data_IF_160937035641
#
_entry.id   IF_160937035641
#
_cell.length_a   1.000
_cell.length_b   1.000
_cell.length_c   1.000
_cell.angle_alpha   90.00
_cell.angle_beta   90.00
_cell.angle_gamma   90.00
#
_symmetry.space_group_name_H-M   'P 1'
#
loop_
_entity.id
_entity.type
_entity.pdbx_description
1 polymer ?
#
# COMPACT_ATOMS: atom_id res chain seq x y z
N UNK A 1 21.57 31.85 88.37
CA UNK A 1 19.70 31.91 88.31
C UNK A 1 19.59 32.90 87.22
N UNK A 2 19.12 33.42 86.11
CA UNK A 2 18.85 34.09 85.26
C UNK A 2 18.83 34.06 83.98
N UNK A 3 18.17 34.31 83.32
CA UNK A 3 18.32 34.22 81.49
C UNK A 3 19.09 35.12 80.60
N UNK A 4 19.55 34.96 79.48
CA UNK A 4 19.82 35.72 78.65
C UNK A 4 19.55 35.17 76.81
N UNK A 5 19.96 36.06 76.12
CA UNK A 5 18.38 35.29 75.13
C UNK A 5 19.00 34.90 73.95
N UNK A 6 18.13 35.03 72.98
CA UNK A 6 18.31 34.40 71.35
C UNK A 6 18.86 35.40 70.28
N UNK A 7 19.40 34.09 69.72
CA UNK A 7 20.43 34.63 67.99
C UNK A 7 19.59 33.63 66.90
N UNK A 8 18.68 34.57 66.18
CA UNK A 8 18.34 34.54 65.37
C UNK A 8 19.05 33.74 64.24
N UNK A 9 19.25 32.66 63.26
CA UNK A 9 20.11 32.11 62.07
C UNK A 9 19.02 31.97 60.90
N UNK A 10 19.24 32.79 59.54
CA UNK A 10 18.12 32.43 58.59
C UNK A 10 18.58 31.29 57.54
N UNK A 11 17.85 30.40 57.64
CA UNK A 11 17.58 29.34 56.65
C UNK A 11 17.74 29.68 55.44
N UNK A 12 19.05 29.73 54.80
CA UNK A 12 18.64 29.61 53.22
C UNK A 12 18.60 28.62 52.58
N UNK A 13 17.12 28.15 51.68
CA UNK A 13 16.90 26.90 50.90
C UNK A 13 17.82 27.45 49.26
N UNK A 14 18.74 27.05 49.35
CA UNK A 14 19.08 26.47 47.85
C UNK A 14 18.56 25.77 47.17
N UNK A 15 17.28 26.25 46.25
CA UNK A 15 17.13 25.08 44.88
C UNK A 15 18.00 25.28 43.98
N UNK A 16 18.60 23.67 43.73
CA UNK A 16 19.09 22.91 42.79
C UNK A 16 18.14 22.99 41.94
N UNK A 17 18.54 23.15 40.02
CA UNK A 17 17.06 22.88 39.14
C UNK A 17 17.85 21.59 38.93
N UNK A 18 17.09 20.24 38.73
CA UNK A 18 16.89 19.00 38.54
C UNK A 18 16.83 19.45 36.87
N UNK A 19 18.14 19.51 36.21
CA UNK A 19 18.08 18.70 35.00
C UNK A 19 17.14 17.69 34.07
N UNK A 20 16.37 17.81 33.71
CA UNK A 20 15.19 16.42 33.30
C UNK A 20 15.66 16.45 31.82
N UNK A 21 16.48 15.42 31.58
CA UNK A 21 16.63 14.50 30.46
C UNK A 21 15.67 14.65 29.82
N UNK A 22 14.74 15.00 28.99
CA UNK A 22 13.55 14.09 28.26
C UNK A 22 13.95 13.05 27.45
N UNK A 23 14.09 11.96 27.50
CA UNK A 23 14.72 11.45 26.56
C UNK A 23 13.20 11.31 25.58
N UNK A 24 13.54 11.86 24.16
CA UNK A 24 12.57 11.69 23.23
C UNK A 24 11.99 10.69 23.04
N UNK A 25 10.96 10.05 22.55
CA UNK A 25 10.60 8.53 22.09
C UNK A 25 11.11 9.00 20.34
N UNK A 26 11.19 7.92 20.21
CA UNK A 26 11.56 8.05 18.72
C UNK A 26 10.37 8.35 17.88
N UNK A 27 10.60 9.56 17.23
CA UNK A 27 9.46 10.39 16.80
C UNK A 27 9.79 10.13 15.38
N UNK A 28 7.92 9.33 14.95
CA UNK A 28 7.72 9.15 13.51
C UNK A 28 8.38 10.07 13.00
N UNK A 29 9.02 9.95 11.93
CA UNK A 29 9.65 10.96 11.08
C UNK A 29 8.27 11.22 9.61
N UNK A 30 7.25 11.76 10.16
CA UNK A 30 6.18 12.20 8.94
C UNK A 30 7.23 13.33 8.05
N UNK A 31 6.69 12.89 7.14
CA UNK A 31 7.49 13.53 5.42
C UNK A 31 6.80 14.38 4.48
N UNK A 32 6.92 15.28 3.85
CA UNK A 32 6.13 15.78 2.38
C UNK A 32 7.39 15.36 1.62
N UNK A 33 7.41 14.37 0.68
CA UNK A 33 8.35 14.54 -0.33
C UNK A 33 8.37 14.13 -1.65
N UNK A 34 9.16 14.82 -2.28
CA UNK A 34 8.74 14.91 -3.87
C UNK A 34 9.78 14.14 -4.75
N UNK A 35 9.92 13.18 -5.26
CA UNK A 35 10.26 12.15 -5.89
C UNK A 35 10.66 12.30 -7.66
N UNK A 36 11.64 12.80 -8.57
CA UNK A 36 12.24 12.79 -9.67
C UNK A 36 12.79 11.16 -9.59
N UNK A 37 12.32 10.53 -10.74
CA UNK A 37 13.25 9.61 -11.38
C UNK A 37 14.64 9.93 -12.52
N UNK A 38 15.23 9.08 -12.16
CA UNK A 38 16.89 9.68 -12.53
C UNK A 38 17.20 8.79 -14.04
N UNK A 39 16.45 8.12 -14.36
CA UNK A 39 16.38 7.35 -15.25
C UNK A 39 17.19 5.92 -14.75
N UNK A 40 17.59 5.76 -13.78
CA UNK A 40 18.11 4.28 -13.38
C UNK A 40 17.54 3.41 -13.55
N UNK A 41 18.53 1.95 -13.80
CA UNK A 41 17.80 0.79 -13.95
C UNK A 41 17.32 0.38 -12.67
N UNK A 42 16.17 -0.33 -13.13
CA UNK A 42 15.37 -1.08 -11.48
C UNK A 42 14.89 -2.41 -12.07
N UNK A 43 14.37 -3.26 -11.39
CA UNK A 43 13.69 -4.55 -11.20
C UNK A 43 13.53 -4.60 -9.85
N UNK A 44 11.81 -5.40 -10.06
CA UNK A 44 10.72 -5.46 -8.97
C UNK A 44 10.51 -7.29 -9.06
N UNK A 45 10.84 -8.18 -8.01
CA UNK A 45 10.15 -9.32 -7.86
C UNK A 45 9.87 -9.34 -6.90
N UNK A 46 8.47 -10.07 -6.56
CA UNK A 46 7.65 -9.71 -5.14
C UNK A 46 6.26 -10.64 -5.58
N UNK A 47 5.59 -10.05 -4.57
CA UNK A 47 3.60 -10.26 -4.63
C UNK A 47 3.48 -8.65 -3.97
N UNK A 48 2.36 -8.57 -4.44
CA UNK A 48 1.44 -7.40 -3.64
C UNK A 48 -0.11 -7.67 -3.66
N UNK A 49 -0.64 -7.23 -2.64
CA UNK A 49 -2.12 -7.26 -2.18
C UNK A 49 -2.98 -5.87 -2.07
N UNK A 50 -4.19 -5.78 -2.87
CA UNK A 50 -4.67 -4.28 -2.90
C UNK A 50 -5.96 -4.63 -1.92
N UNK A 51 -6.40 -3.79 -1.15
CA UNK A 51 -8.09 -3.82 -1.11
C UNK A 51 -8.63 -2.40 -1.56
N UNK A 52 -9.52 -2.26 -1.57
CA UNK A 52 -10.29 -1.24 -1.65
C UNK A 52 -12.14 -0.80 -1.57
N UNK A 53 -12.46 0.32 -1.76
CA UNK A 53 -13.99 0.38 -1.55
C UNK A 53 -14.71 0.07 -2.25
N UNK A 54 -14.03 -0.42 -3.44
CA UNK A 54 -15.47 -1.09 -4.38
C UNK A 54 -15.84 -2.37 -4.58
N UNK A 55 -17.06 -2.59 -4.81
CA UNK A 55 -17.30 -4.09 -5.28
C UNK A 55 -16.59 -4.70 -6.14
N UNK A 56 -16.13 -6.22 -6.03
CA UNK A 56 -16.23 -6.86 -7.19
C UNK A 56 -16.99 -7.70 -7.97
N UNK A 57 -16.08 -7.69 -8.99
CA UNK A 57 -14.61 -6.39 -9.44
C UNK A 57 -15.01 -4.95 -10.07
N UNK A 58 -13.71 -4.26 -8.70
CA UNK A 58 -13.64 -3.61 -9.30
C UNK A 58 -13.72 -2.56 -10.97
N UNK A 59 -14.26 -1.87 -11.30
CA UNK A 59 -13.76 -1.43 -12.72
C UNK A 59 -12.58 -0.35 -13.14
N UNK A 60 -12.14 -0.30 -11.84
CA UNK A 60 -10.16 0.43 -12.28
C UNK A 60 -9.70 -0.55 -13.24
N UNK A 61 -10.05 -1.98 -12.87
CA UNK A 61 -8.96 -2.92 -13.18
C UNK A 61 -9.05 -3.37 -14.58
N UNK A 62 -10.16 -2.50 -14.98
CA UNK A 62 -10.23 -2.83 -16.93
C UNK A 62 -11.01 -1.07 -17.37
N UNK A 63 -10.15 -0.46 -16.79
CA UNK A 63 -10.12 1.43 -17.14
C UNK A 63 -11.50 2.03 -17.22
N UNK A 64 -11.93 1.44 -16.07
CA UNK A 64 -13.53 2.29 -15.37
C UNK A 64 -12.56 2.97 -14.33
N UNK A 65 -13.87 3.99 -13.93
CA UNK A 65 -13.89 4.65 -12.89
C UNK A 65 -14.62 3.70 -11.15
N UNK A 66 -14.47 4.68 -10.19
CA UNK A 66 -14.27 3.91 -8.98
C UNK A 66 -15.94 4.06 -8.56
N UNK A 67 -16.60 2.51 -8.01
CA UNK A 67 -17.73 2.46 -8.09
C UNK A 67 -18.59 3.60 -7.12
N UNK A 68 -17.63 4.22 -6.18
CA UNK A 68 -18.25 5.41 -5.46
C UNK A 68 -17.87 6.58 -5.62
N UNK A 69 -17.05 7.02 -7.01
CA UNK A 69 -16.82 7.66 -7.37
C UNK A 69 -15.60 7.81 -5.89
N UNK A 70 -15.04 7.31 -5.80
CA UNK A 70 -13.88 8.02 -4.31
C UNK A 70 -13.20 6.59 -4.46
N UNK A 71 -11.75 6.16 -4.33
CA UNK A 71 -10.73 4.97 -3.70
C UNK A 71 -9.68 5.32 -2.98
N UNK A 72 -10.05 5.02 -1.85
CA UNK A 72 -9.03 4.07 -0.76
C UNK A 72 -8.58 3.02 -0.60
N UNK A 73 -7.73 2.69 -2.00
CA UNK A 73 -7.27 1.73 -1.91
C UNK A 73 -5.67 1.65 -1.60
N UNK A 74 -5.75 0.75 -0.75
CA UNK A 74 -4.23 0.44 -0.25
C UNK A 74 -3.58 -0.80 -0.52
N UNK A 75 -2.37 -0.89 -1.54
CA UNK A 75 -1.43 -1.96 -1.80
C UNK A 75 -0.57 -2.07 -0.30
N UNK A 76 -0.85 -3.41 -0.11
CA UNK A 76 0.58 -3.84 0.72
C UNK A 76 1.81 -4.80 -0.50
N UNK A 77 3.29 -4.15 -0.62
CA UNK A 77 4.03 -5.07 -1.34
C UNK A 77 4.87 -5.22 -0.49
N UNK A 78 5.61 -6.35 -1.11
CA UNK A 78 6.53 -7.06 -0.40
C UNK A 78 7.49 -7.45 -2.09
N UNK A 79 8.49 -6.90 -2.18
CA UNK A 79 9.74 -7.36 -3.04
C UNK A 79 10.72 -8.10 -2.07
N UNK A 80 10.53 -9.28 -2.62
CA UNK A 80 11.85 -10.20 -2.09
C UNK A 80 13.15 -9.88 -3.21
N UNK A 81 12.92 -9.55 -4.35
CA UNK A 81 14.24 -9.72 -4.85
C UNK A 81 14.33 -8.18 -6.04
N UNK A 82 15.08 -7.68 -5.96
CA UNK A 82 14.98 -6.10 -6.80
C UNK A 82 16.05 -5.21 -6.71
N UNK A 83 15.73 -4.41 -7.45
CA UNK A 83 17.38 -3.27 -7.25
C UNK A 83 16.85 -1.73 -7.71
N UNK A 84 17.88 -0.84 -7.43
CA UNK A 84 17.61 0.42 -8.09
C UNK A 84 18.73 0.67 -8.45
N UNK A 85 19.05 1.00 -9.61
CA UNK A 85 20.94 0.81 -9.95
C UNK A 85 21.89 0.05 -9.32
N UNK A 86 22.62 0.42 -8.52
CA UNK A 86 23.31 -0.85 -7.63
C UNK A 86 22.97 -0.71 -6.23
N UNK A 87 21.86 -0.30 -5.73
CA UNK A 87 21.13 0.11 -4.43
C UNK A 87 20.20 -1.66 -4.47
N UNK A 88 20.64 -2.26 -3.61
CA UNK A 88 19.41 -3.34 -3.54
C UNK A 88 17.94 -2.86 -2.78
N UNK A 89 16.89 -3.73 -3.02
CA UNK A 89 15.66 -3.72 -2.74
C UNK A 89 15.20 -5.30 -1.96
N UNK A 90 16.01 -5.55 -2.20
CA UNK A 90 15.35 -6.85 -1.27
C UNK A 90 15.03 -6.88 0.04
N UNK A 91 13.97 -7.98 0.23
CA UNK A 91 13.36 -7.86 1.31
C UNK A 91 12.42 -6.25 1.83
N UNK A 92 12.45 -5.33 0.75
CA UNK A 92 11.93 -4.21 1.24
C UNK A 92 10.20 -4.59 1.08
N UNK A 93 9.24 -3.71 1.92
CA UNK A 93 7.93 -3.92 2.66
C UNK A 93 7.52 -2.27 2.56
N UNK A 94 6.08 -2.12 1.76
CA UNK A 94 5.42 -0.66 1.59
C UNK A 94 4.43 -0.83 1.48
N UNK A 95 4.01 -0.16 2.06
CA UNK A 95 2.28 0.15 1.85
C UNK A 95 1.99 1.67 1.31
N UNK A 96 1.40 2.00 0.75
CA UNK A 96 0.94 2.80 -0.50
C UNK A 96 -0.79 2.77 -0.53
N UNK A 97 -1.25 4.08 -0.08
CA UNK A 97 -2.52 3.62 0.14
C UNK A 97 -3.25 5.45 -0.33
N UNK A 98 -4.28 5.30 -1.13
CA UNK A 98 -5.16 6.63 -2.06
C UNK A 98 -5.80 7.24 -1.28
N UNK A 99 -6.01 8.12 -1.21
CA UNK A 99 -7.19 9.18 -0.37
C UNK A 99 -8.93 9.19 -0.83
N UNK A 100 -9.48 9.73 0.02
CA UNK A 100 -10.94 10.04 -0.69
C UNK A 100 -11.74 10.99 -1.94
N UNK A 101 -10.26 12.01 -2.00
CA UNK A 101 -10.20 12.32 -3.32
C UNK A 101 -9.90 11.24 -4.99
N UNK A 102 -9.49 10.04 -4.27
CA UNK A 102 -8.61 9.43 -5.74
C UNK A 102 -9.42 8.82 -6.35
N UNK A 103 -9.98 9.65 -7.59
CA UNK A 103 -10.48 8.89 -8.60
C UNK A 103 -9.98 7.68 -9.16
N UNK A 104 -8.54 7.43 -9.03
CA UNK A 104 -7.55 6.13 -9.71
C UNK A 104 -6.44 6.16 -7.99
N UNK A 105 -6.15 4.71 -8.52
CA UNK A 105 -4.57 4.61 -7.47
C UNK A 105 -3.46 4.83 -7.61
N UNK A 106 -3.50 6.85 -8.37
CA UNK A 106 -2.42 7.29 -8.50
C UNK A 106 -1.91 8.48 -7.68
N UNK A 107 -2.96 9.12 -7.28
CA UNK A 107 -3.05 10.25 -5.81
C UNK A 107 -2.71 9.51 -4.71
N UNK A 108 -1.37 9.72 -4.21
CA UNK A 108 -1.30 8.84 -2.94
C UNK A 108 -1.57 9.85 -1.97
N UNK A 109 -2.52 9.06 -0.80
CA UNK A 109 -2.70 9.91 0.34
C UNK A 109 -1.35 9.71 1.56
N UNK A 110 -1.09 8.46 1.30
CA UNK A 110 -0.07 8.26 2.48
C UNK A 110 0.98 6.93 1.72
N UNK A 111 2.04 6.56 2.20
CA UNK A 111 3.09 5.75 1.74
C UNK A 111 3.79 5.54 3.35
N UNK A 112 3.65 4.16 3.21
CA UNK A 112 4.60 3.50 4.94
C UNK A 112 5.54 2.40 4.36
N UNK A 113 6.79 2.72 5.01
CA UNK A 113 7.28 2.02 5.10
C UNK A 113 7.96 1.33 6.46
N UNK A 114 8.16 0.05 6.29
CA UNK A 114 8.75 -0.85 7.34
C UNK A 114 10.31 0.03 8.12
N UNK A 115 10.40 -0.25 9.38
CA UNK A 115 11.80 0.09 10.01
C UNK A 115 12.86 -0.57 8.85
N UNK A 116 12.89 -1.75 8.48
CA UNK A 116 13.83 -2.29 8.01
C UNK A 116 14.16 -1.18 6.87
N UNK A 117 13.57 -0.82 5.98
CA UNK A 117 14.07 0.28 4.79
C UNK A 117 14.45 1.32 5.40
N UNK A 118 15.56 1.06 4.44
CA UNK A 118 16.95 2.42 5.16
C UNK A 118 16.34 3.70 4.49
N UNK A 119 16.97 5.20 4.73
CA UNK A 119 16.61 6.34 3.86
C UNK A 119 16.68 5.88 2.66
N UNK A 120 18.00 5.40 2.20
CA UNK A 120 18.36 5.30 0.74
C UNK A 120 17.13 4.42 0.02
N UNK A 121 16.74 3.06 0.57
CA UNK A 121 16.14 2.54 -0.21
C UNK A 121 14.66 2.90 -0.03
N UNK A 122 14.37 3.85 1.14
CA UNK A 122 12.60 4.70 0.56
C UNK A 122 12.78 5.52 -0.23
N UNK A 123 14.37 6.34 -0.46
CA UNK A 123 14.09 7.70 -1.45
C UNK A 123 14.25 6.24 -2.99
N UNK A 124 14.96 5.35 -2.73
CA UNK A 124 15.21 4.98 -4.34
C UNK A 124 13.32 3.93 -4.76
N UNK A 125 13.08 3.52 -3.92
CA UNK A 125 11.60 3.40 -4.09
C UNK A 125 10.53 4.38 -4.55
N UNK A 126 10.59 5.42 -3.96
CA UNK A 126 9.74 6.57 -4.02
C UNK A 126 10.50 6.92 -5.81
N UNK A 127 11.57 6.63 -5.86
CA UNK A 127 12.16 7.39 -7.29
C UNK A 127 11.20 6.40 -8.21
N UNK A 128 11.18 4.87 -8.07
CA UNK A 128 10.33 3.86 -9.04
C UNK A 128 8.82 4.03 -9.13
N UNK A 129 8.02 4.73 -8.02
CA UNK A 129 7.14 5.18 -8.59
C UNK A 129 6.82 5.78 -9.05
N UNK A 130 7.88 7.48 -8.91
CA UNK A 130 8.22 8.34 -10.00
C UNK A 130 8.00 7.96 -11.44
N UNK A 131 8.58 7.04 -11.79
CA UNK A 131 9.51 6.36 -13.15
C UNK A 131 7.62 5.75 -13.49
N UNK A 132 6.97 5.20 -13.04
CA UNK A 132 5.14 4.93 -13.38
C UNK A 132 4.65 6.68 -14.19
N UNK A 133 4.48 7.69 -13.60
CA UNK A 133 4.11 9.18 -14.20
C UNK A 133 4.86 9.66 -15.68
N UNK A 134 3.92 10.11 -16.18
CA UNK A 134 4.44 10.63 -17.50
C UNK A 134 5.54 11.62 -17.88
N UNK A 135 5.20 12.65 -16.40
CA UNK A 135 5.99 13.34 -15.78
C UNK A 135 7.16 12.75 -14.95
N UNK A 136 7.61 11.66 -14.68
CA UNK A 136 8.73 11.58 -14.04
C UNK A 136 9.01 11.35 -12.29
N UNK A 137 7.94 12.58 -12.40
CA UNK A 137 8.00 12.87 -10.98
C UNK A 137 6.77 13.07 -9.84
N UNK A 138 6.69 12.80 -8.94
CA UNK A 138 5.63 12.59 -8.00
C UNK A 138 5.58 13.00 -6.59
N UNK A 139 4.79 13.51 -6.39
CA UNK A 139 4.70 14.21 -4.56
C UNK A 139 3.83 13.03 -3.52
N UNK A 140 4.49 12.85 -2.62
CA UNK A 140 4.03 12.09 -1.55
C UNK A 140 3.71 12.78 -0.61
N UNK A 141 2.48 13.04 -0.25
CA UNK A 141 2.13 14.22 0.66
C UNK A 141 2.58 13.85 1.93
N UNK A 142 2.37 12.44 2.27
CA UNK A 142 2.74 12.09 3.65
C UNK A 142 3.39 10.68 3.28
N UNK A 143 4.49 10.69 3.88
CA UNK A 143 5.46 9.16 4.02
C UNK A 143 5.40 9.14 5.40
N UNK A 144 6.59 8.11 5.97
CA UNK A 144 6.10 7.25 7.36
C UNK A 144 7.18 6.31 7.57
N UNK A 145 7.84 6.30 8.14
CA UNK A 145 8.60 4.68 8.93
C UNK A 145 7.64 4.15 9.62
N UNK A 146 6.73 3.38 9.81
CA UNK A 146 6.44 2.80 11.23
C UNK A 146 6.58 1.00 11.11
N UNK A 147 6.36 -0.19 12.40
CA UNK A 147 6.62 -1.25 12.33
C UNK A 147 5.59 -2.02 11.59
N UNK A 148 5.90 -2.64 10.54
CA UNK A 148 4.95 -3.68 9.54
C UNK A 148 4.89 -5.17 10.64
N UNK A 149 3.68 -5.63 10.89
CA UNK A 149 4.19 -7.00 11.29
C UNK A 149 3.02 -7.62 10.18
N UNK A 150 3.96 -8.64 9.53
CA UNK A 150 3.20 -9.05 8.76
C UNK A 150 3.61 -10.51 8.65
N UNK A 151 2.28 -11.74 8.38
CA UNK A 151 2.28 -12.84 8.51
C UNK A 151 1.47 -13.50 7.22
N UNK A 152 2.40 -14.63 6.83
CA UNK A 152 1.73 -15.17 5.26
C UNK A 152 1.56 -16.52 5.96
N UNK A 153 0.73 -16.86 5.97
CA UNK A 153 0.27 -18.62 6.56
C UNK A 153 0.14 -19.68 5.17
N UNK A 154 0.35 -20.53 5.04
CA UNK A 154 0.37 -21.13 3.85
C UNK A 154 0.16 -20.89 2.54
N UNK A 155 1.10 -19.59 2.76
CA UNK A 155 1.56 -19.04 1.10
C UNK A 155 0.20 -18.28 0.66
N UNK A 156 -1.10 -18.30 1.58
CA UNK A 156 -2.52 -18.01 0.63
C UNK A 156 -3.47 -17.41 2.00
N UNK A 157 -2.49 -16.77 2.97
CA UNK A 157 -3.69 -15.91 3.85
C UNK A 157 -3.00 -14.99 4.39
N UNK A 158 -2.55 -13.97 4.29
CA UNK A 158 -1.87 -12.98 4.58
C UNK A 158 -3.02 -11.69 5.44
N UNK A 159 -2.29 -12.04 6.48
CA UNK A 159 -2.10 -10.34 7.30
C UNK A 159 -0.94 -9.51 7.90
N UNK A 160 -1.56 -8.62 7.47
CA UNK A 160 -0.37 -7.15 7.57
C UNK A 160 -0.98 -6.16 8.98
N UNK A 161 -0.29 -5.84 9.28
CA UNK A 161 -0.99 -4.95 10.59
C UNK A 161 0.15 -3.61 10.40
N UNK A 162 0.15 -1.96 10.24
CA UNK A 162 1.25 -1.23 11.12
C UNK A 162 0.00 -0.92 12.03
N UNK A 163 0.91 -1.17 13.64
CA UNK A 163 -0.51 -1.00 14.95
C UNK A 163 -0.86 0.63 14.80
N UNK A 164 -2.25 0.32 15.42
CA UNK A 164 -2.77 1.99 15.41
C UNK A 164 -3.24 2.17 14.01
N UNK A 165 -3.32 1.90 13.16
CA UNK A 165 -3.13 2.42 11.86
C UNK A 165 -3.73 1.35 10.79
N UNK A 166 -3.57 0.63 10.70
CA UNK A 166 -3.89 -0.26 9.25
C UNK A 166 -3.99 -1.83 9.81
N UNK A 167 -5.48 -2.89 9.48
CA UNK A 167 -5.25 -3.88 9.60
C UNK A 167 -5.74 -4.67 7.89
N UNK A 168 -4.91 -5.48 7.49
CA UNK A 168 -5.59 -5.89 6.18
C UNK A 168 -5.14 -7.07 6.69
N UNK A 169 -6.44 -7.99 6.63
CA UNK A 169 -6.23 -9.63 6.26
C UNK A 169 -6.96 -9.95 4.59
N UNK A 170 -6.04 -11.10 4.22
CA UNK A 170 -6.97 -11.19 2.64
C UNK A 170 -6.60 -12.78 2.66
N UNK A 171 -7.52 -13.47 1.68
CA UNK A 171 -6.82 -15.10 1.94
C UNK A 171 -7.58 -14.96 0.57
N UNK A 172 -6.23 -15.47 -0.72
CA UNK A 172 -6.38 -15.81 -2.00
C UNK A 172 -7.08 -17.32 -2.07
N UNK A 173 -6.96 -17.85 -1.24
CA UNK A 173 -8.35 -19.36 -1.81
C UNK A 173 -9.62 -19.19 -1.58
N UNK A 174 -10.27 -17.85 -0.73
CA UNK A 174 -11.64 -18.17 0.06
C UNK A 174 -11.74 -19.45 0.64
N UNK A 175 -10.81 -19.65 1.52
CA UNK A 175 -11.27 -20.72 2.57
C UNK A 175 -11.11 -22.62 2.02
N UNK A 176 -10.34 -22.29 0.83
CA UNK A 176 -10.39 -23.70 -0.32
C UNK A 176 -8.70 -24.20 0.11
N UNK A 177 -8.67 -24.96 -0.75
CA UNK A 177 -7.60 -25.66 -1.09
C UNK A 177 -6.48 -25.05 -1.55
N UNK A 178 -7.50 -24.33 -2.98
CA UNK A 178 -6.78 -23.58 -3.88
C UNK A 178 -7.73 -22.56 -4.54
N UNK A 179 -6.87 -21.80 -4.91
CA UNK A 179 -7.39 -20.26 -5.20
C UNK A 179 -8.84 -20.64 -6.65
N UNK A 180 -9.95 -20.32 -5.67
CA UNK A 180 -10.96 -20.70 -7.34
C UNK A 180 -10.93 -19.70 -8.16
N UNK A 181 -10.48 -18.18 -8.20
CA UNK A 181 -10.30 -17.58 -9.52
C UNK A 181 -9.12 -17.31 -10.03
N UNK A 182 -9.04 -17.37 -11.69
CA UNK A 182 -7.85 -17.61 -11.90
C UNK A 182 -7.08 -15.51 -12.11
N UNK A 183 -5.81 -16.04 -12.11
CA UNK A 183 -5.30 -14.75 -13.05
C UNK A 183 -5.67 -14.15 -14.19
N UNK A 184 -6.26 -12.67 -13.94
CA UNK A 184 -6.85 -12.08 -15.55
C UNK A 184 -6.07 -10.99 -15.84
N UNK A 185 -6.00 -10.40 -16.82
CA UNK A 185 -5.58 -9.52 -17.31
C UNK A 185 -6.13 -7.96 -16.65
N UNK A 186 -5.26 -7.07 -16.03
CA UNK A 186 -5.60 -6.45 -15.06
C UNK A 186 -4.62 -5.18 -15.09
N UNK A 187 -5.08 -4.04 -14.76
CA UNK A 187 -4.77 -2.78 -15.05
C UNK A 187 -3.92 -2.63 -13.37
N UNK A 188 -2.63 -2.42 -13.46
CA UNK A 188 -1.88 -2.60 -11.92
C UNK A 188 -0.57 -1.83 -12.55
N UNK A 189 -0.12 -0.70 -11.12
CA UNK A 189 1.63 -0.11 -11.96
C UNK A 189 2.49 -1.37 -11.37
N UNK A 190 2.13 -2.52 -10.81
CA UNK A 190 2.97 -3.31 -10.64
C UNK A 190 3.39 -4.65 -11.19
N UNK A 191 2.10 -4.95 -12.67
CA UNK A 191 1.54 -6.31 -12.67
C UNK A 191 0.42 -5.95 -13.98
N UNK A 192 0.83 -6.87 -14.98
CA UNK A 192 -0.97 -6.46 -16.20
C UNK A 192 -1.87 -7.84 -16.16
N UNK A 193 -1.56 -8.65 -14.64
CA UNK A 193 -2.33 -9.55 -13.83
C UNK A 193 -2.79 -9.52 -13.03
N UNK A 194 -3.72 -9.66 -12.69
CA UNK A 194 -4.16 -9.85 -11.29
C UNK A 194 -5.34 -11.28 -10.60
N UNK A 195 -5.17 -11.76 -9.54
CA UNK A 195 -6.48 -12.47 -8.98
C UNK A 195 -7.60 -11.86 -8.23
N UNK A 196 -8.22 -12.31 -8.02
CA UNK A 196 -9.63 -11.70 -7.21
C UNK A 196 -9.77 -12.62 -6.04
N UNK A 197 -9.43 -12.15 -5.01
CA UNK A 197 -9.07 -12.51 -3.68
C UNK A 197 -10.11 -12.52 -2.41
N UNK A 198 -9.85 -12.87 -1.13
CA UNK A 198 -10.89 -12.45 -0.33
C UNK A 198 -10.50 -11.46 0.24
N UNK A 199 -11.34 -10.54 0.46
CA UNK A 199 -10.79 -9.15 1.58
C UNK A 199 -11.68 -10.29 3.02
N UNK A 200 -10.72 -10.09 4.20
CA UNK A 200 -11.41 -10.79 5.24
C UNK A 200 -11.48 -9.23 5.95
N UNK A 201 -10.55 -8.51 6.47
CA UNK A 201 -10.67 -7.54 6.66
C UNK A 201 -9.78 -6.71 6.11
N UNK A 202 -10.44 -5.45 6.07
CA UNK A 202 -9.79 -4.03 5.74
C UNK A 202 -10.11 -2.49 6.09
N UNK A 203 -9.30 -2.09 7.53
CA UNK A 203 -9.92 -0.83 8.02
C UNK A 203 -8.20 -0.04 8.45
N UNK A 204 -8.53 1.21 8.05
CA UNK A 204 -7.49 2.11 8.51
C UNK A 204 -8.00 3.05 9.60
N UNK A 205 -6.92 3.59 10.24
CA UNK A 205 -7.19 4.97 11.02
C UNK A 205 -5.53 5.86 10.76
N UNK A 206 -5.18 6.54 10.36
CA UNK A 206 -4.55 7.63 10.14
C UNK A 206 -4.71 9.47 10.55
N UNK A 207 -4.74 10.26 11.66
CA UNK A 207 -5.30 11.26 11.70
C UNK A 207 -4.39 12.02 10.29
N UNK A 208 -2.77 11.80 10.57
CA UNK A 208 -1.92 12.54 9.59
C UNK A 208 -2.11 12.44 8.39
N UNK A 209 -2.44 11.11 7.83
CA UNK A 209 -2.51 10.95 6.36
C UNK A 209 -4.44 11.44 6.25
N UNK A 210 -5.34 11.48 7.05
CA UNK A 210 -6.30 12.00 7.10
C UNK A 210 -7.20 10.86 6.57
N UNK A 211 -7.41 9.80 6.90
CA UNK A 211 -7.61 8.48 6.78
C UNK A 211 -8.31 7.63 8.03
N UNK A 212 -10.12 7.67 7.45
CA UNK A 212 -10.70 6.14 8.58
C UNK A 212 -11.64 5.86 7.83
N UNK A 213 -11.05 4.47 7.78
CA UNK A 213 -12.11 3.86 7.01
C UNK A 213 -12.19 2.34 7.72
N UNK A 214 -13.37 1.94 7.23
CA UNK A 214 -13.77 0.23 7.04
C UNK A 214 -14.42 -0.71 5.94
N UNK A 215 -13.82 -0.67 4.83
CA UNK A 215 -14.13 -1.77 3.98
C UNK A 215 -13.50 -2.88 3.64
N UNK A 216 -13.35 -3.92 4.69
CA UNK A 216 -13.66 -5.25 5.26
C UNK A 216 -14.64 -5.84 4.48
N UNK A 217 -14.24 -6.95 3.82
CA UNK A 217 -15.14 -7.80 3.12
C UNK A 217 -15.67 -7.21 1.50
N UNK A 218 -15.06 -5.94 1.42
CA UNK A 218 -15.21 -5.27 0.08
C UNK A 218 -14.41 -5.97 -1.06
N UNK A 219 -13.80 -5.40 -1.71
CA UNK A 219 -12.88 -6.11 -3.31
C UNK A 219 -11.55 -5.91 -1.74
N UNK A 220 -11.04 -7.48 -2.66
CA UNK A 220 -9.35 -7.78 -2.55
C UNK A 220 -8.75 -7.75 -3.98
N UNK A 221 -7.37 -8.23 -4.04
CA UNK A 221 -7.44 -8.64 -5.61
C UNK A 221 -5.63 -8.88 -4.89
N UNK A 222 -4.84 -10.18 -5.48
CA UNK A 222 -3.64 -10.48 -5.41
C UNK A 222 -3.31 -9.85 -6.86
N UNK A 223 -1.69 -9.80 -6.75
CA UNK A 223 -0.35 -10.02 -8.27
C UNK A 223 0.56 -10.64 -7.68
N UNK A 224 1.55 -11.46 -8.33
CA UNK A 224 2.87 -11.83 -8.58
C UNK A 224 3.39 -10.13 -9.57
N UNK A 225 4.54 -10.05 -8.35
CA UNK A 225 5.50 -9.02 -9.32
C UNK A 225 6.50 -9.16 -9.74
N UNK A 226 6.53 -9.07 -11.13
CA UNK A 226 8.10 -9.29 -11.99
C UNK A 226 7.77 -8.20 -13.04
N UNK A 227 8.69 -7.66 -12.31
CA UNK A 227 8.34 -5.86 -13.37
C UNK A 227 9.82 -5.74 -13.26
N UNK A 228 10.51 -5.06 -14.93
CA UNK A 228 11.88 -4.51 -15.21
C UNK A 228 11.31 -2.76 -15.73
N UNK A 229 12.01 -1.96 -15.56
CA UNK A 229 11.71 -0.62 -15.90
C UNK A 229 11.76 -0.39 -17.38
N UNK A 230 12.40 -1.78 -18.36
CA UNK A 230 12.34 -2.05 -19.82
C UNK A 230 10.98 -1.91 -19.93
N UNK A 231 10.00 -2.79 -19.45
CA UNK A 231 8.38 -3.44 -19.84
C UNK A 231 8.04 -1.39 -19.57
N UNK A 232 8.21 -0.54 -18.59
CA UNK A 232 7.73 0.56 -18.64
C UNK A 232 8.23 1.17 -20.18
N UNK A 233 9.49 1.40 -20.59
CA UNK A 233 10.07 2.13 -21.55
C UNK A 233 9.94 1.55 -22.71
N UNK A 234 9.60 0.62 -22.73
CA UNK A 234 8.94 -0.51 -24.23
C UNK A 234 7.66 -0.78 -24.33
N UNK A 235 6.67 0.75 -23.20
CA UNK A 235 5.57 0.82 -23.36
C UNK A 235 4.21 -0.97 -23.15
N UNK A 236 4.88 -1.47 -22.34
CA UNK A 236 4.23 -2.91 -22.37
C UNK A 236 3.13 -3.27 -21.08
N UNK A 237 3.37 -1.99 -20.41
CA UNK A 237 1.92 -2.00 -19.17
C UNK A 237 0.65 -1.23 -19.69
N UNK A 238 -0.21 -2.13 -19.36
CA UNK A 238 -1.98 -1.68 -19.48
C UNK A 238 -1.72 -0.27 -18.68
N UNK A 239 -1.59 -0.16 -17.61
CA UNK A 239 -1.64 1.14 -16.34
C UNK A 239 -0.86 2.61 -17.86
N UNK A 240 -0.09 2.25 -19.14
CA UNK A 240 0.45 3.69 -19.55
C UNK A 240 -0.98 3.87 -20.66
N UNK A 241 -2.37 3.00 -21.02
CA UNK A 241 -2.83 3.47 -21.55
C UNK A 241 -4.44 3.40 -21.34
N UNK A 242 -4.51 4.46 -19.97
CA UNK A 242 -5.79 4.89 -19.33
C UNK A 242 -6.21 6.06 -20.20
N UNK A 243 -7.74 6.17 -20.48
CA UNK A 243 -8.73 6.95 -20.64
C UNK A 243 -10.09 6.45 -19.89
N UNK A 244 -10.07 6.34 -18.92
CA UNK A 244 -10.97 6.04 -18.45
C UNK A 244 -12.58 5.61 -18.87
N UNK A 245 -12.22 4.86 -20.34
CA UNK A 245 -13.75 4.20 -21.18
C UNK A 245 -14.80 3.43 -20.54
N UNK A 246 -14.13 2.65 -19.35
CA UNK A 246 -14.64 1.89 -18.56
C UNK A 246 -14.06 0.07 -19.45
N UNK A 247 -13.57 0.07 -20.44
CA UNK A 247 -13.42 -1.21 -20.56
C UNK A 247 -11.63 -1.37 -21.14
N UNK A 248 -10.99 -2.33 -21.67
CA UNK A 248 -9.90 -2.51 -22.56
C UNK A 248 -10.04 -1.46 -24.18
N UNK A 249 -9.08 -0.50 -23.51
CA UNK A 249 -9.04 0.29 -25.08
C UNK A 249 -8.35 -0.26 -26.04
N UNK A 250 -8.33 0.23 -27.60
CA UNK A 250 -7.34 -0.90 -28.57
C UNK A 250 -5.89 -1.08 -28.36
N UNK A 251 -5.28 -0.40 -27.87
CA UNK A 251 -3.85 0.00 -26.98
C UNK A 251 -3.98 -1.36 -25.87
N UNK A 252 -4.49 -1.33 -24.88
CA UNK A 252 -4.68 -2.29 -23.92
C UNK A 252 -5.37 -3.42 -24.18
N UNK A 253 -5.69 -3.68 -25.42
CA UNK A 253 -5.98 -5.27 -26.02
C UNK A 253 -5.13 -5.67 -26.50
N UNK A 254 -4.19 -5.13 -27.09
CA UNK A 254 -3.17 -5.14 -27.80
C UNK A 254 -1.85 -5.74 -27.50
N UNK A 255 -1.49 -5.38 -25.93
CA UNK A 255 -1.12 -5.73 -24.97
C UNK A 255 -1.55 -7.06 -24.21
N UNK A 256 -2.92 -7.70 -24.03
CA UNK A 256 -3.29 -7.96 -23.33
C UNK A 256 -3.24 -9.28 -24.21
N UNK A 257 -3.24 -9.38 -25.90
CA UNK A 257 -3.09 -10.21 -26.99
C UNK A 257 -1.31 -10.43 -27.08
N UNK A 258 -0.87 -9.61 -26.90
CA UNK A 258 1.16 -9.77 -27.15
C UNK A 258 1.36 -10.34 -25.92
N UNK A 259 1.33 -10.14 -24.87
CA UNK A 259 1.59 -10.57 -23.70
C UNK A 259 0.68 -12.54 -23.25
N UNK A 260 -0.29 -12.53 -24.38
CA UNK A 260 -1.51 -13.82 -24.13
C UNK A 260 -2.00 -14.26 -22.74
N UNK A 261 -2.84 -12.83 -22.56
CA UNK A 261 -3.29 -12.65 -20.89
C UNK A 261 -4.66 -12.94 -20.98
N UNK A 262 -5.44 -13.63 -20.22
CA UNK A 262 -6.71 -14.01 -20.06
C UNK A 262 -7.85 -12.64 -19.70
N UNK A 263 -8.63 -12.18 -20.83
CA UNK A 263 -9.38 -11.59 -20.39
C UNK A 263 -10.66 -11.63 -19.35
N UNK A 264 -11.03 -10.77 -18.18
CA UNK A 264 -11.64 -10.73 -17.43
C UNK A 264 -13.59 -10.62 -17.81
N UNK A 265 -14.36 -11.74 -17.68
CA UNK A 265 -15.52 -11.99 -17.69
C UNK A 265 -15.82 -11.39 -16.28
N UNK A 266 -16.42 -10.15 -16.46
CA UNK A 266 -17.04 -9.30 -15.53
C UNK A 266 -18.10 -9.86 -14.70
N UNK A 267 -19.11 -10.41 -15.47
CA UNK A 267 -20.43 -11.02 -14.83
C UNK A 267 -20.27 -12.30 -14.23
N UNK A 268 -19.31 -13.55 -14.42
CA UNK A 268 -18.64 -14.07 -14.31
C UNK A 268 -18.11 -14.34 -12.90
N UNK A 269 -17.12 -13.40 -12.82
CA UNK A 269 -16.30 -13.37 -11.65
C UNK A 269 -17.42 -12.53 -10.39
N UNK A 270 -18.33 -11.90 -10.81
CA UNK A 270 -19.54 -11.29 -9.78
C UNK A 270 -20.43 -12.19 -9.35
N UNK A 271 -20.71 -13.30 -10.10
CA UNK A 271 -21.46 -14.14 -9.52
C UNK A 271 -20.86 -15.68 -9.19
N UNK A 272 -19.63 -15.72 -9.35
CA UNK A 272 -19.03 -16.30 -8.47
C UNK A 272 -18.17 -16.24 -7.18
N UNK A 273 -17.97 -14.52 -7.02
CA UNK A 273 -17.96 -14.10 -6.03
C UNK A 273 -19.02 -14.41 -4.68
N UNK A 274 -20.30 -14.00 -5.28
CA UNK A 274 -21.15 -14.09 -4.74
C UNK A 274 -21.62 -15.33 -4.24
N UNK A 275 -21.28 -16.18 -4.58
CA UNK A 275 -21.10 -18.05 -4.72
C UNK A 275 -20.79 -18.26 -3.31
N UNK A 276 -18.88 -17.62 -3.60
CA UNK A 276 -17.90 -17.49 -2.28
C UNK A 276 -18.80 -17.07 -1.41
N UNK A 277 -19.36 -16.00 -1.39
CA UNK A 277 -19.52 -14.94 -0.04
C UNK A 277 -20.87 -16.32 0.78
N UNK A 278 -21.83 -16.98 0.01
CA UNK A 278 -22.80 -17.31 0.17
C UNK A 278 -22.13 -19.02 0.82
N UNK A 279 -21.49 -19.27 0.48
CA UNK A 279 -20.80 -21.06 1.21
C UNK A 279 -20.24 -20.64 2.34
N UNK A 280 -19.67 -18.99 2.91
CA UNK A 280 -19.35 -18.99 4.09
C UNK A 280 -19.92 -18.35 5.21
N UNK A 281 -20.95 -17.61 5.10
CA UNK A 281 -22.30 -17.73 5.79
C UNK A 281 -22.06 -16.25 5.52
N UNK A 282 -21.80 -15.37 4.30
CA UNK A 282 -22.05 -13.87 4.36
C UNK A 282 -23.69 -13.46 3.82
N UNK A 283 -23.65 -12.60 3.83
CA UNK A 283 -25.07 -12.16 3.68
C UNK A 283 -25.62 -12.34 2.16
N UNK A 284 -26.87 -12.61 2.25
CA UNK A 284 -26.98 -13.41 0.55
C UNK A 284 -27.67 -12.40 -0.35
#
# INVERSE_FOLDING_TARGET
>A
MKMTPLLYGALAALWLPTLGITQGSPESSERSETAHYDGADWHLKGEGIVCCPCAVPCPCRTNGGATYGHCEATLYLHIREGHYGELSLNGLRAVETSGACGMSYEHLAALYFDRSATPEVQAAFMKILASFSATQTIGFPYVRTAPMDVQITDSHLFRISIPDILEMAVDRNWGQATPPLPALAARDRFSNTLQYVQNLRYRMRDAGAKLDFDYSRRQANYRDVDLDVADYRARRMLAQYLDSSGWFNSAQLRIVNEQHLTLPDLEAIRREVARLRRAQGGPR
#
